data_IF_221606093356
#
_entry.id   IF_221606093356
#
_cell.length_a   1.000
_cell.length_b   1.000
_cell.length_c   1.000
_cell.angle_alpha   90.00
_cell.angle_beta   90.00
_cell.angle_gamma   90.00
#
_symmetry.space_group_name_H-M   'P 1'
#
loop_
_entity.id
_entity.type
_entity.pdbx_description
1 polymer ?
#
# COMPACT_ATOMS: atom_id res chain seq x y z
N UNK A 1 7.99 -11.74 1.97
CA UNK A 1 7.10 -10.68 3.35
C UNK A 1 6.33 -9.65 2.10
N UNK A 2 5.05 -9.24 2.49
CA UNK A 2 4.31 -8.19 1.91
C UNK A 2 4.19 -6.65 2.36
N UNK A 3 5.06 -5.66 1.80
CA UNK A 3 5.08 -4.18 2.06
C UNK A 3 4.23 -3.34 1.91
N UNK A 4 3.83 -2.53 2.87
CA UNK A 4 3.12 -1.42 2.60
C UNK A 4 3.55 -0.16 2.38
N UNK A 5 4.10 0.48 1.54
CA UNK A 5 5.18 1.45 1.11
C UNK A 5 4.77 2.68 0.26
N UNK A 6 5.80 3.53 -0.02
CA UNK A 6 5.39 4.83 -0.62
C UNK A 6 5.92 4.39 -2.39
N UNK A 7 6.00 5.21 -3.27
CA UNK A 7 6.71 5.32 -4.16
C UNK A 7 7.40 6.23 -4.69
N UNK A 8 8.78 6.38 -5.32
CA UNK A 8 8.97 7.74 -6.29
C UNK A 8 7.97 7.58 -7.85
N UNK A 9 7.49 6.22 -8.08
CA UNK A 9 6.63 6.57 -9.27
C UNK A 9 5.44 6.61 -9.28
N UNK A 10 5.18 7.89 -8.62
CA UNK A 10 3.43 7.97 -8.23
C UNK A 10 2.26 7.96 -9.50
N UNK A 11 3.13 8.24 -10.35
CA UNK A 11 2.43 8.09 -11.51
C UNK A 11 1.70 6.83 -12.36
N UNK A 12 2.30 5.76 -11.47
CA UNK A 12 2.39 4.24 -12.22
C UNK A 12 1.33 3.72 -10.56
N UNK A 13 1.05 4.44 -10.10
CA UNK A 13 -0.28 4.24 -8.97
C UNK A 13 -1.58 3.27 -9.79
N UNK A 14 -1.97 2.70 -9.30
CA UNK A 14 -3.21 2.14 -9.79
C UNK A 14 -2.92 0.89 -11.21
N UNK A 15 -1.63 0.74 -11.63
CA UNK A 15 -1.45 -0.36 -12.69
C UNK A 15 -0.24 -1.15 -11.71
N UNK A 16 -0.53 -2.70 -12.24
CA UNK A 16 0.12 -4.00 -11.64
C UNK A 16 1.77 -2.77 -12.23
N UNK A 17 2.75 -2.51 -11.09
CA UNK A 17 4.44 -2.13 -11.15
C UNK A 17 5.00 -2.33 -9.92
N UNK A 18 4.70 -3.86 -9.37
CA UNK A 18 5.17 -3.97 -8.04
C UNK A 18 5.49 -5.70 -8.48
N UNK A 19 6.60 -5.82 -7.69
CA UNK A 19 6.92 -7.39 -7.33
C UNK A 19 6.34 -8.18 -6.35
N UNK A 20 5.51 -7.68 -5.57
CA UNK A 20 4.57 -8.06 -4.73
C UNK A 20 4.03 -7.30 -3.62
N UNK A 21 4.96 -6.23 -3.44
CA UNK A 21 4.43 -5.01 -2.58
C UNK A 21 3.15 -4.39 -3.05
N UNK A 22 2.40 -3.29 -1.64
CA UNK A 22 1.61 -2.45 -2.16
C UNK A 22 1.94 -1.32 -2.34
N UNK A 23 2.39 -0.63 -3.43
CA UNK A 23 2.90 1.03 -3.27
C UNK A 23 1.41 1.72 -2.63
N UNK A 24 1.98 3.08 -2.34
CA UNK A 24 0.63 3.81 -1.98
C UNK A 24 1.14 5.28 -2.37
N UNK A 25 0.66 5.60 -2.93
CA UNK A 25 0.99 7.78 -2.63
C UNK A 25 1.99 7.71 -1.28
N UNK A 26 2.65 8.70 -1.99
CA UNK A 26 3.84 8.98 -0.71
C UNK A 26 3.11 10.04 0.82
N UNK A 27 1.78 10.62 0.03
CA UNK A 27 0.82 11.37 1.11
C UNK A 27 0.09 10.31 2.02
N UNK A 28 -0.76 8.87 1.00
CA UNK A 28 -1.47 8.31 1.74
C UNK A 28 -0.87 7.16 2.45
N UNK A 29 0.55 6.66 2.20
CA UNK A 29 0.99 6.07 3.46
C UNK A 29 1.52 6.58 4.88
N UNK A 30 1.72 7.96 4.47
CA UNK A 30 1.99 8.73 5.61
C UNK A 30 0.68 8.49 6.53
N UNK A 31 -0.43 9.47 6.28
CA UNK A 31 -1.54 9.08 6.42
C UNK A 31 -2.23 7.94 7.44
N UNK A 32 -1.34 6.29 6.04
CA UNK A 32 -2.12 5.14 6.68
C UNK A 32 -0.96 5.22 8.00
N UNK A 33 0.07 5.66 7.88
CA UNK A 33 1.08 5.18 9.11
C UNK A 33 0.49 5.87 10.47
N UNK A 34 -0.09 7.02 10.47
CA UNK A 34 -0.69 8.18 11.94
C UNK A 34 -2.01 7.13 11.83
N UNK A 35 -2.47 6.49 11.18
CA UNK A 35 -4.14 5.34 12.02
C UNK A 35 -4.01 3.74 11.88
N UNK A 36 -2.48 3.64 11.91
CA UNK A 36 -2.48 1.68 12.24
C UNK A 36 -0.93 2.09 13.58
N UNK A 37 -1.16 0.95 14.26
CA UNK A 37 -0.32 0.27 15.14
C UNK A 37 -0.01 -0.76 14.39
N UNK A 38 1.30 -1.11 15.20
CA UNK A 38 2.17 -2.69 15.35
C UNK A 38 1.06 -3.85 15.71
N UNK A 39 0.89 -4.69 15.23
CA UNK A 39 -0.43 -5.77 15.30
C UNK A 39 -1.35 -5.89 14.74
N UNK A 40 -1.57 -4.64 13.96
CA UNK A 40 -2.77 -4.04 12.86
C UNK A 40 -3.01 -5.17 12.00
N UNK A 41 -4.01 -6.19 12.03
CA UNK A 41 -4.69 -6.89 11.09
C UNK A 41 -4.84 -6.05 9.79
N UNK A 42 -3.94 -7.30 8.64
CA UNK A 42 -4.12 -6.88 7.02
C UNK A 42 -4.31 -7.67 6.81
N UNK A 43 -5.50 -7.41 6.07
CA UNK A 43 -5.92 -8.29 5.46
C UNK A 43 -5.82 -8.12 3.32
N UNK A 44 -5.44 -8.93 2.72
CA UNK A 44 -5.26 -8.80 1.17
C UNK A 44 -6.68 -9.90 1.25
N UNK A 45 -7.39 -9.34 0.20
CA UNK A 45 -8.25 -10.21 -0.89
C UNK A 45 -8.83 -9.33 -2.11
N UNK A 46 -9.13 -10.15 -3.60
CA UNK A 46 -9.57 -9.23 -4.25
C UNK A 46 -11.25 -9.19 -3.93
N UNK A 47 -11.39 -7.85 -4.09
CA UNK A 47 -12.70 -7.02 -4.01
C UNK A 47 -13.61 -7.53 -5.14
N UNK A 48 -14.66 -8.09 -5.38
CA UNK A 48 -15.55 -8.58 -5.79
C UNK A 48 -16.44 -7.47 -6.23
N UNK A 49 -16.18 -6.98 -7.85
CA UNK A 49 -17.03 -5.95 -8.12
C UNK A 49 -18.97 -7.09 -8.37
#
# INVERSE_FOLDING_TARGET
YIYIHGTDEEGRLGAPASHGCIRMSNRAVVELFDRVGVDTLVVIARQRQ
#
